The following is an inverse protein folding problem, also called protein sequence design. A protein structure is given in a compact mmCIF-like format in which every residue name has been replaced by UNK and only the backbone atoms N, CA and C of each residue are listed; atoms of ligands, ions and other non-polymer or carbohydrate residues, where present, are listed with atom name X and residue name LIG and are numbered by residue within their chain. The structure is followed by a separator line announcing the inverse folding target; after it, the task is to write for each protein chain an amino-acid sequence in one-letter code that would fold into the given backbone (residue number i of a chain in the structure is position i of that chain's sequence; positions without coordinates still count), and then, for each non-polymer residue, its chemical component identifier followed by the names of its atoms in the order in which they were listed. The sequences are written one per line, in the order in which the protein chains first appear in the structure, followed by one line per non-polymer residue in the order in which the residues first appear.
data_IF_372872902897
#
_entry.id   IF_372872902897
#
_cell.length_a   1.000
_cell.length_b   1.000
_cell.length_c   1.000
_cell.angle_alpha   90.00
_cell.angle_beta   90.00
_cell.angle_gamma   90.00
#
_symmetry.space_group_name_H-M   'P 1'
#
loop_
_entity.id
_entity.type
_entity.pdbx_description
1 polymer ?
#
# COMPACT_ATOMS: atom_id res chain seq x y z
N UNK A 1 -4.01 60.83 67.66
CA UNK A 1 -5.25 59.91 67.70
C UNK A 1 -5.49 59.40 66.43
N UNK A 2 -5.33 58.90 65.91
CA UNK A 2 -5.44 58.15 63.89
C UNK A 2 -7.06 57.64 64.53
N UNK A 3 -7.60 57.99 64.16
CA UNK A 3 -8.93 56.79 64.18
C UNK A 3 -9.15 56.45 62.86
N UNK A 4 -9.43 55.20 62.76
CA UNK A 4 -8.70 54.53 61.43
C UNK A 4 -10.15 54.52 61.09
N UNK A 5 -11.25 54.67 61.29
CA UNK A 5 -12.45 55.36 60.57
C UNK A 5 -12.16 56.88 59.77
N UNK A 6 -11.61 57.78 60.54
CA UNK A 6 -11.44 58.72 60.13
C UNK A 6 -10.18 58.53 58.70
N UNK A 7 -9.67 57.84 58.43
CA UNK A 7 -8.80 57.31 57.38
C UNK A 7 -10.16 56.30 56.48
N UNK A 8 -9.95 55.99 56.68
CA UNK A 8 -11.55 55.24 56.37
C UNK A 8 -11.99 56.06 55.31
N UNK A 9 -13.19 57.26 56.12
CA UNK A 9 -13.61 58.03 55.39
C UNK A 9 -13.10 59.22 54.37
N UNK A 10 -11.61 59.32 54.95
CA UNK A 10 -10.71 60.21 53.66
C UNK A 10 -10.24 59.40 52.61
N UNK A 11 -10.33 58.24 52.75
CA UNK A 11 -9.99 57.47 51.24
C UNK A 11 -10.97 56.94 50.34
N UNK A 12 -12.28 57.19 51.04
CA UNK A 12 -13.94 56.78 50.47
C UNK A 12 -14.80 57.93 49.78
N UNK A 13 -14.31 58.93 50.96
CA UNK A 13 -15.44 60.05 50.37
C UNK A 13 -14.48 61.63 50.12
N UNK A 14 -13.62 61.67 50.72
CA UNK A 14 -12.50 62.62 50.51
C UNK A 14 -12.17 63.15 49.19
N UNK A 15 -11.91 62.57 47.66
CA UNK A 15 -12.04 63.34 46.81
C UNK A 15 -13.22 63.51 46.28
N UNK A 16 -14.46 62.62 46.68
CA UNK A 16 -16.03 62.94 46.07
C UNK A 16 -16.26 64.50 46.92
N UNK A 17 -15.91 64.52 48.12
CA UNK A 17 -16.38 65.92 48.93
C UNK A 17 -15.66 66.76 48.66
N UNK A 18 -14.32 66.64 48.25
CA UNK A 18 -13.36 67.85 47.48
C UNK A 18 -14.32 68.34 45.86
N UNK A 19 -14.65 67.28 45.87
CA UNK A 19 -15.18 68.06 43.87
C UNK A 19 -16.36 68.53 44.23
N UNK A 20 -17.76 68.03 45.02
CA UNK A 20 -18.71 68.18 45.32
C UNK A 20 -19.03 69.95 46.09
N UNK A 21 -17.43 69.86 47.22
CA UNK A 21 -17.36 71.46 47.70
C UNK A 21 -17.03 72.34 46.74
N UNK A 22 -16.33 71.80 45.68
CA UNK A 22 -15.38 72.54 44.61
C UNK A 22 -16.90 73.32 43.75
N UNK A 23 -17.23 72.00 43.30
CA UNK A 23 -18.32 72.53 42.65
C UNK A 23 -19.40 73.20 43.49
N UNK A 24 -19.98 73.42 44.42
CA UNK A 24 -21.11 73.53 44.96
C UNK A 24 -20.40 75.44 45.08
N UNK A 25 -19.07 75.91 45.50
CA UNK A 25 -18.28 77.15 45.00
C UNK A 25 -18.36 77.57 43.88
N UNK A 26 -18.37 76.29 42.68
CA UNK A 26 -18.49 77.27 40.90
C UNK A 26 -19.89 77.53 41.01
N UNK A 27 -20.90 76.29 40.82
CA UNK A 27 -21.92 76.63 40.41
C UNK A 27 -22.79 77.41 41.37
N UNK A 28 -22.97 77.62 42.64
CA UNK A 28 -23.48 78.75 43.13
C UNK A 28 -25.40 78.39 43.32
N UNK A 29 -25.47 77.27 43.85
CA UNK A 29 -27.12 76.36 43.53
C UNK A 29 -27.60 77.07 44.86
N UNK A 30 -28.88 77.26 44.71
CA UNK A 30 -30.27 77.91 45.60
C UNK A 30 -29.94 77.20 46.99
N UNK A 31 -29.47 75.82 46.69
CA UNK A 31 -30.07 74.73 47.97
C UNK A 31 -28.60 74.39 47.78
N UNK A 32 -27.25 74.50 48.32
CA UNK A 32 -25.98 74.00 48.44
C UNK A 32 -26.07 72.29 48.89
N UNK A 33 -27.24 72.08 49.93
CA UNK A 33 -26.85 71.02 50.95
C UNK A 33 -27.78 70.01 49.76
N UNK A 34 -29.00 70.66 49.14
CA UNK A 34 -29.32 69.56 48.30
C UNK A 34 -28.76 69.60 47.05
N UNK A 35 -27.97 70.28 46.47
CA UNK A 35 -26.72 70.16 45.20
C UNK A 35 -26.01 68.75 45.59
N UNK A 36 -25.46 69.51 46.86
CA UNK A 36 -24.28 68.03 47.42
C UNK A 36 -24.51 66.55 47.36
N UNK A 37 -25.84 66.93 48.01
CA UNK A 37 -26.89 65.46 48.28
C UNK A 37 -26.55 64.87 46.93
N UNK A 38 -27.56 65.31 45.77
CA UNK A 38 -27.53 64.63 44.02
C UNK A 38 -26.09 65.00 43.85
N UNK A 39 -25.37 65.40 44.12
CA UNK A 39 -24.26 65.30 43.18
C UNK A 39 -23.38 63.77 44.17
N UNK A 40 -22.90 63.82 44.76
CA UNK A 40 -22.67 62.18 45.80
C UNK A 40 -23.66 61.33 45.39
N UNK A 41 -24.61 61.45 45.12
CA UNK A 41 -25.44 60.19 44.78
C UNK A 41 -25.05 60.00 43.38
N UNK A 42 -25.02 60.77 42.38
CA UNK A 42 -24.06 60.73 41.23
C UNK A 42 -23.32 60.03 41.20
N UNK A 43 -22.39 61.12 41.69
CA UNK A 43 -21.01 60.14 41.91
C UNK A 43 -20.68 58.60 42.39
N UNK A 44 -21.91 57.83 43.43
CA UNK A 44 -21.92 56.57 43.58
C UNK A 44 -22.39 55.65 42.43
N UNK A 45 -23.02 56.19 42.01
CA UNK A 45 -23.39 55.99 40.54
C UNK A 45 -22.50 55.70 39.35
N UNK A 46 -22.17 56.54 39.41
CA UNK A 46 -20.77 56.70 38.39
C UNK A 46 -20.04 55.67 38.75
N UNK A 47 -19.19 55.86 40.65
CA UNK A 47 -18.52 55.22 40.37
C UNK A 47 -18.24 53.41 40.80
N UNK A 48 -19.94 52.74 40.56
CA UNK A 48 -20.49 51.69 40.71
C UNK A 48 -20.15 51.72 39.25
N UNK A 49 -20.43 52.05 38.61
CA UNK A 49 -20.60 51.95 36.76
C UNK A 49 -18.96 51.60 36.10
N UNK A 50 -18.16 52.44 36.89
CA UNK A 50 -16.79 52.82 36.43
C UNK A 50 -16.30 51.25 37.18
N UNK A 51 -16.24 50.81 38.27
CA UNK A 51 -16.21 49.68 38.60
C UNK A 51 -16.22 48.28 37.84
N UNK A 52 -18.16 48.21 37.99
CA UNK A 52 -18.45 47.11 37.65
C UNK A 52 -18.04 47.26 35.64
N UNK A 53 -17.67 48.04 34.88
CA UNK A 53 -16.96 48.05 33.77
C UNK A 53 -15.98 47.67 33.42
N UNK A 54 -15.24 48.02 34.66
CA UNK A 54 -13.67 47.75 34.84
C UNK A 54 -13.40 46.04 34.97
N UNK A 55 -14.29 45.68 35.80
CA UNK A 55 -14.48 44.37 36.09
C UNK A 55 -15.28 43.22 34.70
N UNK A 56 -15.81 44.19 34.24
CA UNK A 56 -16.48 43.51 33.06
C UNK A 56 -15.16 43.40 32.08
N UNK A 57 -14.58 44.55 31.46
CA UNK A 57 -13.26 44.68 30.75
C UNK A 57 -12.10 43.32 30.83
N UNK A 58 -12.20 43.62 32.26
CA UNK A 58 -11.49 42.44 32.64
C UNK A 58 -11.15 41.09 32.49
N UNK A 59 -12.51 40.89 32.61
CA UNK A 59 -13.05 39.20 32.51
C UNK A 59 -13.34 39.34 30.75
N UNK A 60 -13.44 39.94 30.11
CA UNK A 60 -13.67 39.98 28.39
C UNK A 60 -12.01 39.44 28.25
N UNK A 61 -11.45 40.53 28.63
CA UNK A 61 -10.05 40.00 28.10
C UNK A 61 -9.44 38.55 28.88
N UNK A 62 -9.88 38.10 30.17
CA UNK A 62 -9.60 37.22 30.07
C UNK A 62 -10.22 35.76 29.57
N UNK A 63 -11.32 36.06 28.72
CA UNK A 63 -12.01 35.19 27.94
C UNK A 63 -11.56 35.05 26.50
N UNK A 64 -10.95 36.52 26.10
CA UNK A 64 -10.38 36.40 24.72
C UNK A 64 -8.79 36.18 25.09
N UNK A 65 -8.13 36.11 25.70
CA UNK A 65 -7.17 35.82 25.70
C UNK A 65 -6.71 34.21 25.95
N UNK A 66 -7.70 33.37 26.34
CA UNK A 66 -7.96 32.07 26.32
C UNK A 66 -8.66 31.62 25.29
N UNK A 67 -9.67 32.10 24.53
CA UNK A 67 -10.25 31.68 23.17
C UNK A 67 -9.30 32.04 21.65
N UNK A 68 -8.63 33.28 21.70
CA UNK A 68 -7.92 33.52 20.56
C UNK A 68 -6.94 32.33 20.53
N UNK A 69 -6.00 31.90 21.04
CA UNK A 69 -4.71 30.69 21.03
C UNK A 69 -6.08 29.18 20.25
N UNK A 70 -7.19 29.32 21.22
CA UNK A 70 -7.96 27.88 20.77
C UNK A 70 -8.21 27.94 19.56
N UNK A 71 -8.70 28.83 19.49
CA UNK A 71 -9.64 29.27 18.22
C UNK A 71 -8.36 29.17 16.78
N UNK A 72 -7.36 29.80 17.07
CA UNK A 72 -6.20 29.74 16.05
C UNK A 72 -5.51 28.11 16.49
N UNK A 73 -5.63 27.64 17.09
CA UNK A 73 -5.01 25.52 17.20
C UNK A 73 -6.11 25.08 16.07
N UNK A 74 -7.03 25.35 16.51
CA UNK A 74 -8.57 24.60 15.65
C UNK A 74 -8.34 24.78 14.25
N UNK A 75 -8.27 26.24 13.73
CA UNK A 75 -7.71 26.42 12.66
C UNK A 75 -6.72 25.76 12.21
N UNK A 76 -5.54 25.56 12.26
CA UNK A 76 -4.68 25.24 12.00
C UNK A 76 -4.65 23.72 11.75
N UNK A 77 -5.19 23.31 12.62
CA UNK A 77 -5.66 21.75 13.03
C UNK A 77 -6.35 21.44 11.85
N UNK A 78 -7.65 22.37 11.56
CA UNK A 78 -8.51 21.82 10.33
C UNK A 78 -7.84 22.29 8.67
N UNK A 79 -7.31 22.87 8.40
CA UNK A 79 -5.60 23.23 7.46
C UNK A 79 -5.02 22.24 7.32
N UNK A 80 -4.23 21.37 8.35
CA UNK A 80 -3.64 20.35 8.54
C UNK A 80 -4.68 19.05 8.08
N UNK A 81 -5.41 18.80 8.41
CA UNK A 81 -6.08 18.35 8.36
C UNK A 81 -7.56 18.11 6.63
N UNK A 82 -7.52 19.42 6.25
CA UNK A 82 -7.75 19.56 4.92
C UNK A 82 -6.02 19.08 3.78
N UNK A 83 -5.76 19.39 4.02
CA UNK A 83 -3.83 19.12 3.39
C UNK A 83 -4.06 17.68 3.39
N UNK A 84 -3.91 17.45 4.07
CA UNK A 84 -3.69 15.26 4.53
C UNK A 84 -5.09 14.58 3.52
N UNK A 85 -6.73 15.31 3.56
CA UNK A 85 -7.29 14.78 2.78
C UNK A 85 -7.10 15.10 1.16
N UNK A 86 -6.59 16.20 0.94
CA UNK A 86 -5.98 16.09 -0.30
C UNK A 86 -5.41 15.75 -1.08
N UNK A 87 -3.99 15.66 -0.03
CA UNK A 87 -2.86 14.35 -0.12
C UNK A 87 -3.38 13.32 -0.71
N UNK A 88 -4.25 12.49 -0.06
CA UNK A 88 -4.82 11.61 -0.15
C UNK A 88 -5.68 11.20 -1.29
N UNK A 89 -6.48 12.24 -1.66
CA UNK A 89 -7.26 12.07 -2.47
C UNK A 89 -6.51 12.37 -4.00
N UNK A 90 -5.31 12.75 -3.80
CA UNK A 90 -4.39 12.88 -4.79
C UNK A 90 -3.75 11.22 -5.21
N UNK A 91 -3.16 10.53 -3.87
CA UNK A 91 -3.12 9.20 -3.79
C UNK A 91 -3.54 8.41 -4.54
N UNK A 92 -4.73 8.07 -4.21
CA UNK A 92 -5.97 7.51 -4.89
C UNK A 92 -5.56 7.57 -6.60
N UNK A 93 -6.14 8.88 -6.79
CA UNK A 93 -5.96 9.51 -8.31
C UNK A 93 -4.62 8.56 -8.95
N UNK A 94 -3.83 8.76 -8.11
CA UNK A 94 -2.41 8.30 -9.00
C UNK A 94 -2.21 6.94 -9.16
N UNK A 95 -2.95 6.38 -8.05
CA UNK A 95 -3.03 4.64 -7.82
C UNK A 95 -3.74 3.90 -8.85
N UNK A 96 -5.18 4.68 -9.18
CA UNK A 96 -6.04 4.39 -10.13
C UNK A 96 -5.60 4.56 -11.46
N UNK A 97 -4.94 5.90 -11.88
CA UNK A 97 -4.25 5.57 -13.27
C UNK A 97 -3.55 4.84 -13.53
N UNK A 98 -2.82 4.39 -12.08
CA UNK A 98 -1.03 3.27 -12.63
C UNK A 98 -2.08 2.24 -12.69
N UNK A 99 -3.26 2.07 -11.85
CA UNK A 99 -3.97 0.55 -12.23
C UNK A 99 -4.23 0.52 -13.61
N UNK A 100 -4.82 1.69 -13.95
CA UNK A 100 -5.26 1.43 -15.74
C UNK A 100 -4.53 1.46 -16.76
N UNK A 101 -3.40 2.09 -16.65
CA UNK A 101 -2.21 1.96 -17.06
C UNK A 101 -1.35 0.47 -17.18
N UNK A 102 -2.07 -0.16 -16.04
CA UNK A 102 -0.75 -1.67 -16.15
C UNK A 102 -2.09 -2.43 -16.67
N UNK A 103 -3.18 -2.25 -16.44
CA UNK A 103 -4.51 -3.07 -17.24
C UNK A 103 -4.72 -2.99 -18.57
N UNK A 104 -3.93 -1.86 -19.39
CA UNK A 104 -3.96 -1.28 -20.81
C UNK A 104 -2.62 -1.97 -21.03
N UNK A 105 -1.49 -2.36 -20.33
CA UNK A 105 -0.65 -2.82 -20.57
C UNK A 105 -0.81 -4.52 -20.64
N UNK A 106 -1.40 -5.05 -19.39
CA UNK A 106 -1.39 -6.11 -19.75
C UNK A 106 -2.55 -6.82 -20.95
N UNK A 107 -3.68 -5.58 -21.51
CA UNK A 107 -4.18 -6.12 -22.37
C UNK A 107 -2.99 -6.09 -23.89
N UNK A 108 -2.41 -4.89 -23.81
CA UNK A 108 -1.32 -5.13 -25.40
C UNK A 108 -0.63 -5.95 -25.03
N UNK A 109 0.19 -6.71 -23.90
CA UNK A 109 0.86 -8.03 -24.04
C UNK A 109 -0.03 -9.04 -24.54
N UNK A 110 -1.14 -9.38 -24.03
CA UNK A 110 -2.42 -10.27 -24.38
C UNK A 110 -2.58 -10.41 -25.47
N UNK A 111 -2.80 -8.87 -26.11
CA UNK A 111 -2.74 -8.85 -27.66
C UNK A 111 -1.48 -9.24 -28.72
N UNK A 112 -0.37 -9.00 -27.73
CA UNK A 112 0.95 -9.33 -28.43
C UNK A 112 1.42 -10.98 -28.75
N UNK A 113 1.09 -11.65 -27.20
CA UNK A 113 0.97 -13.20 -27.10
C UNK A 113 0.23 -13.67 -28.35
N UNK A 114 -0.89 -13.78 -28.24
CA UNK A 114 -2.08 -14.04 -29.06
C UNK A 114 -1.59 -14.17 -30.30
N UNK A 115 -1.15 -12.69 -31.19
CA UNK A 115 -0.41 -12.53 -32.53
C UNK A 115 0.93 -13.56 -32.93
N UNK A 116 1.69 -13.14 -31.47
CA UNK A 116 2.97 -14.59 -31.58
C UNK A 116 2.73 -16.22 -31.48
N UNK A 117 1.79 -16.21 -30.47
CA UNK A 117 0.88 -17.73 -30.86
C UNK A 117 0.64 -18.24 -32.01
N UNK A 118 -0.53 -17.16 -33.00
CA UNK A 118 -1.10 -16.90 -34.16
C UNK A 118 0.12 -17.30 -35.61
N UNK A 119 1.49 -16.23 -35.23
CA UNK A 119 2.18 -16.40 -36.01
C UNK A 119 3.17 -17.56 -36.25
N UNK A 120 3.43 -18.12 -34.59
CA UNK A 120 4.23 -19.02 -34.47
C UNK A 120 3.49 -20.76 -34.90
N UNK A 121 1.94 -20.49 -34.87
CA UNK A 121 1.40 -21.67 -35.21
C UNK A 121 1.13 -21.62 -36.73
N UNK A 122 1.34 -20.35 -37.24
CA UNK A 122 0.85 -20.65 -38.96
C UNK A 122 2.01 -20.93 -39.45
N UNK A 123 3.66 -20.25 -38.87
CA UNK A 123 4.97 -20.98 -39.49
C UNK A 123 4.99 -22.59 -39.25
N UNK A 124 4.77 -22.86 -38.35
CA UNK A 124 4.38 -24.67 -37.92
C UNK A 124 3.48 -25.24 -38.97
N UNK A 125 2.13 -24.51 -39.49
CA UNK A 125 1.76 -25.18 -40.06
C UNK A 125 1.79 -25.28 -41.54
N UNK A 126 3.15 -24.17 -42.21
CA UNK A 126 3.91 -23.59 -43.29
C UNK A 126 5.30 -24.62 -43.44
N UNK A 127 5.63 -25.06 -42.21
CA UNK A 127 6.85 -25.90 -41.91
C UNK A 127 6.62 -27.32 -42.15
N UNK A 128 5.73 -27.86 -41.46
CA UNK A 128 5.62 -28.65 -41.39
C UNK A 128 5.19 -29.91 -42.82
N UNK A 129 3.97 -29.50 -43.71
CA UNK A 129 4.39 -30.17 -44.75
C UNK A 129 5.95 -30.24 -45.44
N UNK A 130 6.91 -29.55 -44.96
CA UNK A 130 8.30 -29.74 -45.66
C UNK A 130 8.97 -30.66 -44.95
N UNK A 131 8.68 -30.46 -43.69
CA UNK A 131 9.81 -31.99 -42.51
C UNK A 131 9.04 -33.17 -42.58
N UNK A 132 7.77 -33.33 -43.32
CA UNK A 132 7.08 -34.25 -42.49
C UNK A 132 7.61 -35.51 -43.87
N UNK A 133 7.69 -35.58 -45.12
CA UNK A 133 8.46 -36.41 -45.89
C UNK A 133 9.77 -36.86 -45.18
N UNK A 134 10.37 -35.81 -44.71
CA UNK A 134 11.33 -36.41 -44.09
C UNK A 134 11.91 -37.25 -42.86
N UNK A 135 10.62 -36.67 -42.01
CA UNK A 135 9.96 -37.43 -40.66
C UNK A 135 9.84 -38.87 -40.86
N UNK A 136 8.71 -38.88 -42.05
CA UNK A 136 8.44 -40.42 -42.56
C UNK A 136 9.34 -40.81 -43.17
N UNK A 137 10.66 -40.63 -43.34
CA UNK A 137 11.05 -41.57 -44.08
C UNK A 137 12.19 -41.61 -43.02
N UNK A 138 13.34 -40.93 -41.93
CA UNK A 138 13.59 -41.54 -40.62
C UNK A 138 12.24 -42.52 -39.77
N UNK A 139 11.60 -42.45 -39.57
CA UNK A 139 10.44 -43.15 -39.06
C UNK A 139 9.95 -45.19 -39.52
N UNK A 140 10.20 -44.69 -40.80
CA UNK A 140 10.77 -45.92 -41.74
C UNK A 140 11.91 -46.91 -41.36
N UNK A 141 12.71 -46.36 -41.77
CA UNK A 141 14.14 -46.70 -41.33
C UNK A 141 14.31 -47.20 -39.96
N UNK A 142 14.13 -47.15 -38.80
CA UNK A 142 14.24 -46.82 -37.61
C UNK A 142 12.93 -48.04 -37.52
N UNK A 143 12.13 -48.06 -38.18
CA UNK A 143 10.75 -49.22 -37.90
C UNK A 143 11.35 -50.36 -38.51
N UNK A 144 12.23 -49.93 -39.60
CA UNK A 144 12.97 -51.45 -40.45
C UNK A 144 14.33 -51.85 -39.64
N UNK A 145 15.24 -51.26 -39.11
CA UNK A 145 16.50 -51.52 -38.05
C UNK A 145 15.54 -52.23 -36.76
N UNK A 146 14.14 -51.95 -36.25
CA UNK A 146 13.79 -52.23 -34.84
C UNK A 146 13.09 -53.99 -35.73
N UNK A 147 12.62 -53.91 -36.19
CA UNK A 147 12.19 -55.10 -37.17
C UNK A 147 13.08 -56.02 -37.41
N UNK A 148 14.32 -55.84 -38.00
CA UNK A 148 15.60 -56.42 -38.36
C UNK A 148 16.05 -56.85 -37.20
N UNK A 149 16.16 -56.30 -35.98
CA UNK A 149 16.25 -56.87 -34.17
C UNK A 149 15.80 -57.99 -33.94
N UNK A 150 14.24 -57.52 -34.36
CA UNK A 150 13.96 -58.81 -33.87
C UNK A 150 13.44 -59.61 -34.61
N UNK A 151 13.86 -59.34 -35.64
CA UNK A 151 13.49 -61.13 -37.23
C UNK A 151 15.00 -61.76 -36.81
N UNK A 152 15.94 -61.02 -36.48
CA UNK A 152 17.56 -61.49 -36.20
C UNK A 152 17.24 -62.09 -34.69
N UNK A 153 16.73 -61.79 -33.82
CA UNK A 153 16.20 -62.51 -32.64
C UNK A 153 15.08 -63.51 -32.58
N UNK A 154 14.82 -63.48 -33.96
CA UNK A 154 13.52 -64.59 -33.84
C UNK A 154 14.25 -66.18 -34.80
N UNK A 155 14.99 -65.46 -35.63
CA UNK A 155 15.76 -66.74 -36.28
C UNK A 155 16.94 -67.12 -35.48
N UNK A 156 17.48 -66.30 -34.72
CA UNK A 156 18.75 -67.27 -33.15
C UNK A 156 17.47 -67.99 -32.81
N UNK A 157 16.75 -67.68 -31.97
CA UNK A 157 15.74 -68.76 -31.01
C UNK A 157 15.10 -69.89 -31.85
N UNK A 158 14.89 -69.36 -33.57
CA UNK A 158 14.66 -70.54 -34.05
C UNK A 158 15.91 -71.66 -34.57
N UNK A 159 16.95 -70.81 -34.72
CA UNK A 159 18.17 -71.83 -35.36
C UNK A 159 18.76 -72.76 -33.88
N UNK A 160 18.49 -71.86 -32.77
CA UNK A 160 18.75 -72.65 -30.88
C UNK A 160 17.59 -73.46 -30.63
N UNK A 161 16.72 -73.63 -31.02
CA UNK A 161 15.20 -74.67 -31.07
C UNK A 161 15.48 -75.84 -31.79
N UNK A 162 16.45 -75.54 -32.83
CA UNK A 162 16.42 -76.65 -34.53
C UNK A 162 17.86 -77.21 -33.52
N UNK A 163 18.38 -76.36 -33.42
CA UNK A 163 20.23 -77.46 -32.28
C UNK A 163 19.25 -77.97 -31.31
N UNK A 164 18.64 -77.42 -30.33
CA UNK A 164 18.20 -78.19 -28.97
C UNK A 164 17.42 -79.51 -29.44
N UNK A 165 16.62 -79.38 -30.73
CA UNK A 165 15.68 -80.63 -31.03
C UNK A 165 16.63 -81.56 -31.76
N UNK A 166 17.96 -81.18 -32.42
CA UNK A 166 18.62 -82.01 -33.50
C UNK A 166 19.60 -82.75 -32.09
N UNK A 167 20.29 -82.21 -31.28
CA UNK A 167 20.36 -82.86 -29.62
C UNK A 167 19.48 -84.04 -29.33
N UNK A 168 18.72 -83.14 -28.83
CA UNK A 168 17.36 -84.88 -28.56
C UNK A 168 17.26 -85.70 -29.49
N UNK A 169 17.65 -85.44 -30.60
CA UNK A 169 17.67 -86.68 -31.96
C UNK A 169 19.39 -87.43 -31.61
N UNK A 170 20.37 -86.94 -31.33
CA UNK A 170 21.60 -87.37 -31.13
C UNK A 170 21.54 -87.97 -30.02
N UNK A 171 20.94 -87.59 -28.82
CA UNK A 171 20.94 -88.07 -27.15
C UNK A 171 20.21 -89.49 -27.29
N UNK A 172 19.39 -89.96 -28.60
CA UNK A 172 19.27 -91.68 -28.80
C UNK A 172 19.94 -92.61 -29.74
N UNK A 173 20.90 -92.07 -30.16
CA UNK A 173 21.95 -92.25 -30.87
C UNK A 173 23.62 -92.35 -30.19
N UNK A 174 24.25 -93.22 -29.02
CA UNK A 174 25.19 -92.83 -28.83
C UNK A 174 25.64 -91.97 -27.44
N UNK A 175 25.60 -92.34 -26.47
CA UNK A 175 26.54 -92.60 -25.14
C UNK A 175 28.24 -92.99 -26.10
N UNK A 176 28.64 -92.12 -25.97
CA UNK A 176 29.98 -92.51 -25.99
C UNK A 176 31.19 -91.16 -25.95
N UNK A 177 32.16 -91.08 -25.00
CA UNK A 177 33.31 -90.13 -24.94
C UNK A 177 33.47 -88.96 -25.96
N UNK A 178 33.97 -88.13 -25.07
CA UNK A 178 35.49 -87.80 -25.32
C UNK A 178 35.52 -86.02 -25.63
N UNK A 179 35.70 -85.35 -25.04
CA UNK A 179 37.06 -84.29 -24.84
C UNK A 179 37.20 -82.90 -25.48
N UNK A 180 37.31 -81.75 -24.73
CA UNK A 180 38.35 -80.73 -25.30
C UNK A 180 37.47 -79.73 -25.83
N UNK A 181 36.99 -78.54 -25.66
CA UNK A 181 38.03 -76.97 -26.04
C UNK A 181 38.17 -76.57 -27.54
N UNK A 182 37.98 -75.44 -27.59
CA UNK A 182 38.37 -74.61 -27.83
C UNK A 182 37.70 -73.02 -27.99
N UNK A 183 38.25 -71.98 -27.45
CA UNK A 183 37.90 -70.30 -27.35
C UNK A 183 37.54 -70.32 -28.60
N UNK A 184 36.92 -68.68 -29.66
CA UNK A 184 37.36 -68.55 -30.31
C UNK A 184 36.54 -66.70 -30.16
N UNK A 185 36.82 -65.97 -29.51
CA UNK A 185 36.57 -64.39 -29.09
C UNK A 185 36.77 -63.67 -30.54
N UNK A 186 35.96 -63.68 -31.51
CA UNK A 186 36.17 -62.50 -32.24
C UNK A 186 35.37 -60.95 -32.04
N UNK A 187 35.63 -60.25 -30.88
CA UNK A 187 35.35 -58.80 -31.16
C UNK A 187 35.71 -58.42 -32.75
N UNK A 188 34.92 -57.99 -33.66
CA UNK A 188 35.32 -56.49 -34.51
C UNK A 188 34.27 -55.81 -34.58
N UNK A 189 33.99 -55.02 -33.59
CA UNK A 189 34.65 -53.37 -33.79
C UNK A 189 33.57 -52.75 -35.14
N UNK A 190 33.16 -51.51 -34.52
CA UNK A 190 32.38 -50.59 -35.07
C UNK A 190 33.22 -50.24 -35.88
N UNK A 191 32.86 -49.50 -37.45
CA UNK A 191 33.48 -48.89 -38.28
C UNK A 191 32.08 -47.65 -38.96
N UNK A 192 32.55 -46.43 -38.42
CA UNK A 192 31.94 -45.27 -39.03
C UNK A 192 30.00 -44.95 -39.46
#
# INVERSE_FOLDING_TARGET
MDHPESDYVKRVLGEPLKDALSAVVLYQPLDPIEFLAVYLKYWAIKVRDYRCRRIATFEMKRILAAQIPFNIRLQAERAIRAEQNFLKGERMRVEEEEKRRQAELQRRRELTETKATMATNSMRLQVWPLVLEEVIDMATEVAFKVWERMERERLKAEKAARRAAAKESEEDAEEDEGMEEEEDEDEDEEEE
#
